data_IF_612958440257
#
_entry.id   IF_612958440257
#
_cell.length_a   1.000
_cell.length_b   1.000
_cell.length_c   1.000
_cell.angle_alpha   90.00
_cell.angle_beta   90.00
_cell.angle_gamma   90.00
#
_symmetry.space_group_name_H-M   'P 1'
#
loop_
_entity.id
_entity.type
_entity.pdbx_description
1 polymer ?
#
# COMPACT_ATOMS: atom_id res chain seq x y z
N UNK A 1 -15.30 -26.77 -3.61
CA UNK A 1 -14.68 -26.12 -3.98
C UNK A 1 -15.74 -25.14 -5.42
N UNK A 2 -16.05 -24.15 -5.57
CA UNK A 2 -16.33 -23.28 -6.74
C UNK A 2 -15.52 -23.74 -7.90
N UNK A 3 -16.29 -23.91 -8.91
CA UNK A 3 -15.88 -23.99 -10.14
C UNK A 3 -15.20 -23.14 -10.71
N UNK A 4 -15.58 -21.71 -10.75
CA UNK A 4 -15.06 -20.80 -12.02
C UNK A 4 -14.32 -19.89 -11.35
N UNK A 5 -13.42 -19.25 -12.37
CA UNK A 5 -12.83 -17.85 -11.82
C UNK A 5 -12.59 -16.74 -12.65
N UNK A 6 -13.03 -16.03 -12.26
CA UNK A 6 -12.99 -14.73 -13.29
C UNK A 6 -12.18 -14.01 -13.73
N UNK A 7 -11.63 -13.64 -14.46
CA UNK A 7 -10.63 -12.53 -15.03
C UNK A 7 -10.82 -11.30 -15.69
N UNK A 8 -10.12 -9.83 -14.92
CA UNK A 8 -10.78 -9.01 -15.45
C UNK A 8 -9.41 -7.98 -15.31
N UNK A 9 -9.32 -6.98 -16.50
CA UNK A 9 -8.58 -6.21 -16.06
C UNK A 9 -8.83 -4.79 -15.05
N UNK A 10 -7.79 -4.23 -14.87
CA UNK A 10 -8.16 -3.50 -13.89
C UNK A 10 -9.08 -2.34 -14.03
N UNK A 11 -9.53 -2.14 -15.43
CA UNK A 11 -10.41 -1.00 -15.94
C UNK A 11 -11.84 -1.71 -15.57
N UNK A 12 -11.99 -3.27 -16.20
CA UNK A 12 -12.82 -3.55 -15.91
C UNK A 12 -13.83 -3.73 -14.97
N UNK A 13 -12.38 -4.17 -14.00
CA UNK A 13 -12.69 -4.61 -12.35
C UNK A 13 -13.10 -3.56 -11.88
N UNK A 14 -12.62 -2.50 -12.10
CA UNK A 14 -12.75 -1.09 -11.77
C UNK A 14 -14.63 -0.81 -11.96
N UNK A 15 -14.48 -0.78 -13.37
CA UNK A 15 -16.46 -0.53 -13.92
C UNK A 15 -17.10 -1.15 -12.89
N UNK A 16 -16.13 -2.53 -12.48
CA UNK A 16 -17.64 -3.36 -12.41
C UNK A 16 -17.70 -2.85 -10.50
N UNK A 17 -16.53 -2.73 -10.28
CA UNK A 17 -16.32 -1.95 -8.36
C UNK A 17 -17.17 -1.09 -8.61
N UNK A 18 -17.35 0.17 -9.24
CA UNK A 18 -18.22 1.31 -9.32
C UNK A 18 -19.52 1.17 -9.60
N UNK A 19 -20.28 0.42 -10.85
CA UNK A 19 -21.60 -0.26 -10.70
C UNK A 19 -21.99 -0.98 -9.63
N UNK A 20 -21.65 -1.75 -9.34
CA UNK A 20 -22.11 -3.20 -8.70
C UNK A 20 -20.66 -3.60 -7.70
N UNK A 21 -20.83 -2.34 -6.65
CA UNK A 21 -19.47 -2.72 -5.37
C UNK A 21 -20.26 -4.38 -4.59
N UNK A 22 -21.04 -4.51 -4.29
CA UNK A 22 -22.04 -4.94 -3.14
C UNK A 22 -21.82 -6.31 -4.01
N UNK A 23 -22.35 -6.20 -5.36
CA UNK A 23 -22.53 -7.40 -6.01
C UNK A 23 -20.45 -8.45 -6.15
N UNK A 24 -19.64 -7.33 -7.16
CA UNK A 24 -18.43 -7.33 -6.43
C UNK A 24 -17.80 -8.91 -5.35
N UNK A 25 -18.06 -7.48 -4.39
CA UNK A 25 -17.49 -7.70 -2.89
C UNK A 25 -18.05 -9.15 -2.33
N UNK A 26 -19.62 -9.71 -2.33
CA UNK A 26 -20.18 -10.53 -2.08
C UNK A 26 -19.57 -12.06 -3.25
N UNK A 27 -19.11 -11.78 -4.64
CA UNK A 27 -18.63 -12.84 -5.50
C UNK A 27 -17.76 -13.05 -4.83
N UNK A 28 -16.60 -12.19 -4.08
CA UNK A 28 -15.41 -12.34 -3.42
C UNK A 28 -15.36 -13.27 -2.40
N UNK A 29 -16.23 -13.35 -2.01
CA UNK A 29 -16.45 -13.83 -0.30
C UNK A 29 -16.31 -15.39 -0.57
N UNK A 30 -17.14 -15.72 -1.82
CA UNK A 30 -17.62 -17.33 -2.00
C UNK A 30 -16.85 -17.88 -3.22
N UNK A 31 -16.04 -16.80 -4.33
CA UNK A 31 -15.77 -17.62 -5.48
C UNK A 31 -13.50 -16.68 -5.47
N UNK A 32 -13.01 -17.18 -6.24
CA UNK A 32 -11.78 -16.45 -6.51
C UNK A 32 -12.30 -15.46 -7.72
N UNK A 33 -11.78 -14.63 -7.89
CA UNK A 33 -10.90 -13.15 -8.84
C UNK A 33 -9.89 -13.10 -9.11
N UNK A 34 -9.36 -12.75 -10.29
CA UNK A 34 -8.23 -12.38 -10.87
C UNK A 34 -7.94 -11.04 -11.54
N UNK A 35 -7.50 -10.36 -11.29
CA UNK A 35 -7.53 -8.68 -11.73
C UNK A 35 -5.61 -8.56 -12.36
N UNK A 36 -5.85 -8.32 -13.37
CA UNK A 36 -4.68 -7.26 -13.94
C UNK A 36 -4.29 -6.47 -15.03
N UNK A 37 -2.79 -5.73 -15.16
CA UNK A 37 -2.76 -4.70 -15.69
C UNK A 37 -3.23 -4.82 -17.12
N UNK A 38 -4.20 -3.52 -17.47
CA UNK A 38 -4.66 -3.26 -18.89
C UNK A 38 -3.21 -3.15 -20.04
N UNK A 39 -3.34 -3.34 -21.05
CA UNK A 39 -2.66 -4.13 -22.04
C UNK A 39 -1.89 -2.96 -22.42
N UNK A 40 -2.80 -1.05 -22.05
CA UNK A 40 -2.36 -0.17 -22.15
C UNK A 40 -0.64 0.58 -21.49
N UNK A 41 -0.70 -0.17 -20.50
CA UNK A 41 0.54 0.04 -19.86
C UNK A 41 1.95 -0.67 -20.24
N UNK A 42 2.19 0.03 -21.60
CA UNK A 42 3.19 -0.72 -22.42
C UNK A 42 4.35 -0.54 -21.59
N UNK A 43 4.92 0.44 -20.75
CA UNK A 43 5.44 0.84 -19.63
C UNK A 43 5.82 -0.35 -18.65
N UNK A 44 4.87 -1.59 -18.65
CA UNK A 44 4.91 -2.56 -17.60
C UNK A 44 4.48 -1.81 -15.99
N UNK A 45 3.80 -0.42 -16.12
CA UNK A 45 3.61 -0.13 -14.59
C UNK A 45 2.89 -1.04 -14.41
N UNK A 46 2.78 -0.55 -12.73
CA UNK A 46 1.22 -1.26 -11.67
C UNK A 46 0.41 -0.67 -11.31
N UNK A 47 -0.97 -1.40 -11.27
CA UNK A 47 -2.01 -0.19 -10.42
C UNK A 47 -1.88 -0.43 -9.37
N UNK A 48 -2.57 0.49 -8.59
CA UNK A 48 -2.82 0.29 -7.09
C UNK A 48 -3.19 -1.31 -7.04
N UNK A 49 -2.67 -2.08 -6.27
CA UNK A 49 -3.72 -3.54 -5.13
C UNK A 49 -4.48 -2.82 -4.62
N UNK A 50 -4.55 -2.42 -3.32
CA UNK A 50 -5.16 -2.33 -2.43
C UNK A 50 -6.33 -1.74 -2.68
N UNK A 51 -6.96 -0.60 -3.62
CA UNK A 51 -8.22 -1.06 -4.18
C UNK A 51 -9.30 -2.60 -4.58
N UNK A 52 -8.35 -3.25 -5.33
CA UNK A 52 -9.12 -4.50 -5.54
C UNK A 52 -9.08 -5.60 -4.15
N UNK A 53 -8.15 -5.35 -3.13
CA UNK A 53 -7.89 -6.24 -2.25
C UNK A 53 -9.37 -6.03 -1.17
N UNK A 54 -9.10 -4.47 -1.12
CA UNK A 54 -10.81 -3.73 -0.50
C UNK A 54 -12.08 -4.28 -1.26
N UNK A 55 -11.88 -4.67 -2.13
CA UNK A 55 -13.05 -5.15 -2.87
C UNK A 55 -13.23 -6.76 -2.73
N UNK A 56 -12.20 -7.36 -2.13
CA UNK A 56 -12.26 -9.12 -1.20
C UNK A 56 -11.38 -9.28 -2.89
N UNK A 57 -10.98 -9.42 -3.74
CA UNK A 57 -10.18 -9.65 -4.59
C UNK A 57 -9.18 -10.47 -4.13
N UNK A 58 -8.77 -11.44 -4.40
CA UNK A 58 -7.57 -12.52 -4.60
C UNK A 58 -6.33 -12.87 -5.02
N UNK A 59 -6.69 -12.61 -6.38
CA UNK A 59 -5.54 -12.46 -7.56
C UNK A 59 -5.15 -11.55 -8.07
N UNK A 60 -4.74 -10.56 -7.28
CA UNK A 60 -4.42 -8.96 -8.04
C UNK A 60 -2.83 -9.35 -8.76
N UNK A 61 -2.79 -9.35 -9.64
CA UNK A 61 -1.75 -9.90 -10.63
C UNK A 61 -1.19 -8.38 -11.17
N UNK A 62 0.41 -8.25 -10.65
CA UNK A 62 1.15 -7.67 -11.04
C UNK A 62 2.31 -7.51 -11.94
N UNK A 63 2.90 -6.46 -12.55
CA UNK A 63 3.93 -6.91 -13.71
C UNK A 63 5.14 -6.68 -12.14
N UNK A 64 6.08 -7.94 -11.76
CA UNK A 64 7.09 -8.67 -11.06
C UNK A 64 8.37 -7.84 -11.44
N UNK A 65 8.40 -7.90 -12.96
CA UNK A 65 9.57 -6.84 -13.00
C UNK A 65 9.59 -5.39 -12.84
N UNK A 66 8.51 -4.85 -12.76
CA UNK A 66 8.56 -3.30 -12.06
C UNK A 66 8.12 -3.23 -10.53
N UNK A 67 9.73 -2.92 -10.24
CA UNK A 67 9.40 -2.34 -8.99
C UNK A 67 8.79 -0.81 -8.40
N UNK A 68 7.46 -0.66 -8.92
CA UNK A 68 7.07 0.77 -8.60
C UNK A 68 5.92 0.57 -7.11
N UNK A 69 5.20 1.31 -6.98
CA UNK A 69 4.76 1.36 -5.97
C UNK A 69 3.79 -0.23 -5.19
N UNK A 70 3.00 -0.13 -6.37
CA UNK A 70 1.91 -1.49 -6.80
C UNK A 70 3.07 -2.84 -6.19
N UNK A 71 4.51 -3.18 -6.36
CA UNK A 71 4.94 -4.08 -6.20
C UNK A 71 5.51 -3.58 -4.49
N UNK A 72 5.60 -2.52 -4.29
CA UNK A 72 6.26 -2.43 -2.76
C UNK A 72 4.99 -2.69 -1.88
N UNK A 73 3.43 -2.49 -2.52
CA UNK A 73 2.50 -2.78 -1.60
C UNK A 73 2.00 -4.34 -1.30
N UNK A 74 2.12 -5.01 -2.75
CA UNK A 74 2.23 -6.40 -2.94
C UNK A 74 3.28 -7.14 -1.94
N UNK A 75 4.86 -6.66 -2.08
CA UNK A 75 5.53 -7.09 -0.90
C UNK A 75 4.86 -6.75 0.81
N UNK A 76 4.74 -5.46 1.09
CA UNK A 76 4.39 -5.30 2.45
C UNK A 76 3.21 -6.18 2.33
N UNK A 77 1.81 -6.80 1.99
CA UNK A 77 0.95 -7.40 1.97
C UNK A 77 1.52 -9.12 2.28
N UNK A 78 2.08 -9.47 1.72
CA UNK A 78 2.72 -10.95 1.46
C UNK A 78 3.95 -11.47 2.44
N UNK A 79 4.62 -10.07 2.88
CA UNK A 79 5.82 -10.03 3.60
C UNK A 79 5.73 -10.77 4.97
N UNK A 80 6.94 -12.41 5.01
CA UNK A 80 6.14 -13.39 6.24
C UNK A 80 5.35 -14.21 5.70
N UNK A 81 5.14 -14.77 4.61
CA UNK A 81 3.85 -15.16 4.25
C UNK A 81 4.48 -16.09 3.10
N UNK A 82 4.14 -17.17 3.22
CA UNK A 82 3.84 -18.48 1.72
C UNK A 82 3.17 -17.75 0.44
N UNK A 83 3.11 -16.41 0.37
CA UNK A 83 1.90 -16.04 -0.61
C UNK A 83 0.95 -16.21 -0.44
N UNK A 84 0.76 -16.68 0.71
CA UNK A 84 -0.88 -16.93 1.08
C UNK A 84 -1.32 -16.01 2.87
N UNK A 85 -2.33 -14.59 2.41
CA UNK A 85 -2.67 -13.82 3.50
C UNK A 85 -4.29 -14.27 3.56
N UNK A 86 -4.89 -15.30 4.71
CA UNK A 86 -6.14 -14.67 5.07
C UNK A 86 -6.59 -13.48 5.01
N UNK A 87 -8.10 -13.23 4.23
CA UNK A 87 -8.83 -12.21 4.38
C UNK A 87 -9.48 -11.77 5.63
N UNK A 88 -9.94 -10.56 5.86
CA UNK A 88 -10.39 -9.97 6.86
C UNK A 88 -11.75 -10.92 7.66
N UNK A 89 -11.82 -10.44 9.16
CA UNK A 89 -13.09 -10.77 9.11
C UNK A 89 -14.52 -9.34 8.39
N UNK A 90 -15.26 -10.26 7.85
CA UNK A 90 -16.23 -9.63 6.99
C UNK A 90 -15.98 -9.48 5.62
N UNK A 91 -14.78 -10.07 5.59
CA UNK A 91 -14.36 -10.17 4.12
C UNK A 91 -14.49 -11.84 3.42
N UNK A 92 -14.79 -12.76 4.30
CA UNK A 92 -15.19 -13.64 4.28
C UNK A 92 -16.57 -14.53 4.52
N UNK A 93 -16.47 -15.25 3.40
CA UNK A 93 -18.05 -15.99 3.53
C UNK A 93 -18.18 -16.98 5.07
N UNK A 94 -19.40 -16.22 5.70
CA UNK A 94 -19.68 -17.00 6.81
C UNK A 94 -21.41 -17.45 6.81
N UNK A 95 -21.60 -18.37 6.90
CA UNK A 95 -22.55 -19.43 6.35
C UNK A 95 -23.89 -19.46 7.20
N UNK A 96 -23.11 -18.71 8.77
CA UNK A 96 -23.97 -18.55 10.06
C UNK A 96 -24.90 -16.83 9.56
N UNK A 97 -24.35 -16.17 8.73
CA UNK A 97 -24.22 -14.45 8.34
C UNK A 97 -25.09 -14.74 7.76
N UNK A 98 -26.58 -14.41 8.54
CA UNK A 98 -27.72 -14.54 8.00
C UNK A 98 -28.66 -13.16 7.57
N UNK A 99 -27.07 -12.07 7.61
CA UNK A 99 -27.55 -10.39 6.84
C UNK A 99 -27.27 -10.67 5.90
N UNK A 100 -28.39 -9.98 4.79
CA UNK A 100 -28.47 -9.61 3.51
C UNK A 100 -27.56 -9.00 3.25
N UNK A 101 -26.68 -9.49 1.98
CA UNK A 101 -25.49 -8.66 1.51
C UNK A 101 -25.66 -6.78 1.60
N UNK A 102 -26.56 -6.22 1.42
CA UNK A 102 -27.34 -5.02 1.58
C UNK A 102 -27.12 -4.63 3.06
N UNK A 103 -26.77 -5.18 3.95
CA UNK A 103 -26.74 -4.73 5.75
C UNK A 103 -24.99 -5.04 5.76
N UNK A 104 -24.52 -6.30 5.27
CA UNK A 104 -22.87 -6.20 5.89
C UNK A 104 -22.20 -4.99 5.73
N UNK A 105 -21.97 -4.48 7.14
CA UNK A 105 -20.76 -3.57 7.17
C UNK A 105 -19.79 -4.14 7.29
N UNK A 106 -18.20 -3.82 6.94
CA UNK A 106 -17.30 -4.06 6.95
C UNK A 106 -17.03 -3.41 8.49
N UNK A 107 -16.10 -4.64 9.06
CA UNK A 107 -16.00 -3.44 10.55
C UNK A 107 -14.61 -2.78 9.96
N UNK A 108 -14.58 -1.27 10.15
CA UNK A 108 -13.55 -0.46 9.57
C UNK A 108 -13.75 0.54 11.42
N UNK A 109 -11.92 1.42 10.67
CA UNK A 109 -11.57 2.16 11.98
C UNK A 109 -11.44 3.64 11.72
N UNK A 110 -12.08 4.40 12.71
CA UNK A 110 -11.16 6.37 12.22
C UNK A 110 -10.09 6.44 13.00
N UNK A 111 -8.77 7.15 12.52
CA UNK A 111 -7.82 6.96 13.16
C UNK A 111 -7.75 8.32 13.21
N UNK A 112 -7.76 9.25 14.48
CA UNK A 112 -7.94 10.57 14.45
C UNK A 112 -6.23 10.95 14.07
N UNK A 113 -5.55 10.14 14.74
CA UNK A 113 -3.75 10.67 14.11
C UNK A 113 -3.43 9.47 13.88
N UNK A 114 -2.49 9.43 12.74
CA UNK A 114 -1.35 8.70 12.03
C UNK A 114 0.07 9.42 12.38
N UNK A 115 1.01 9.50 13.37
CA UNK A 115 2.25 9.85 13.29
C UNK A 115 3.23 9.15 13.33
N UNK A 116 4.26 9.88 12.47
CA UNK A 116 5.34 8.84 11.73
C UNK A 116 6.87 9.47 12.07
N UNK A 117 7.33 9.42 12.73
CA UNK A 117 8.65 10.47 13.15
C UNK A 117 9.49 9.55 12.60
N UNK A 118 10.30 10.34 11.76
CA UNK A 118 11.79 10.08 10.89
C UNK A 118 12.89 10.30 11.39
N UNK A 119 13.70 9.49 12.38
CA UNK A 119 14.45 10.17 13.30
C UNK A 119 16.39 10.22 12.47
N UNK A 120 16.60 9.26 11.61
CA UNK A 120 17.66 8.70 10.80
C UNK A 120 17.60 7.43 10.26
N UNK A 121 18.28 7.54 9.05
CA UNK A 121 18.77 6.08 8.63
C UNK A 121 20.23 5.88 9.02
N UNK A 122 20.46 4.30 8.42
CA UNK A 122 22.27 3.42 8.52
C UNK A 122 22.42 3.37 7.37
N UNK A 123 23.34 3.03 6.54
CA UNK A 123 23.84 2.30 5.34
C UNK A 123 22.67 1.94 3.98
N UNK A 124 21.98 3.95 3.80
CA UNK A 124 21.05 3.53 2.82
C UNK A 124 21.72 2.91 1.88
N UNK A 125 21.50 2.07 1.10
CA UNK A 125 21.99 1.51 -0.34
C UNK A 125 21.88 3.10 -1.47
N UNK A 126 22.80 3.00 -2.59
CA UNK A 126 23.16 3.54 -3.11
C UNK A 126 22.51 3.19 -4.76
N UNK A 127 22.31 4.03 -5.82
CA UNK A 127 21.59 3.92 -6.58
C UNK A 127 22.04 2.78 -7.67
N UNK A 128 23.40 3.00 -7.72
CA UNK A 128 24.69 1.75 -8.15
C UNK A 128 25.48 1.16 -6.92
N UNK A 129 26.16 0.51 -6.56
CA UNK A 129 27.40 0.24 -6.01
C UNK A 129 28.62 1.25 -6.07
N UNK A 130 28.75 1.96 -7.04
CA UNK A 130 29.87 2.58 -7.35
C UNK A 130 29.98 4.13 -7.27
N UNK A 131 28.94 4.45 -6.93
CA UNK A 131 28.21 5.90 -6.96
C UNK A 131 28.88 6.49 -5.97
N UNK A 132 28.96 8.11 -5.58
CA UNK A 132 29.92 8.38 -5.06
C UNK A 132 28.77 9.26 -3.93
N UNK A 133 29.19 8.33 -2.78
CA UNK A 133 28.09 8.53 -1.35
C UNK A 133 27.94 10.17 -1.05
N UNK A 134 28.73 10.95 -1.40
CA UNK A 134 28.19 12.49 -1.13
C UNK A 134 27.76 13.22 -2.10
N UNK A 135 27.21 12.72 -2.92
CA UNK A 135 26.44 12.55 -4.41
C UNK A 135 24.79 12.34 -3.97
N UNK A 136 24.58 11.68 -2.68
CA UNK A 136 23.80 11.16 -2.36
C UNK A 136 22.98 11.64 -1.24
N UNK A 137 21.75 12.14 -1.79
CA UNK A 137 20.72 12.99 -1.22
C UNK A 137 19.72 12.37 -1.28
N UNK A 138 19.32 12.30 0.53
CA UNK A 138 18.19 10.85 0.52
C UNK A 138 17.27 12.20 1.09
N UNK A 139 15.78 11.83 0.74
CA UNK A 139 15.19 12.06 2.03
C UNK A 139 13.53 10.69 1.21
N UNK A 140 12.72 10.38 2.50
CA UNK A 140 11.90 9.37 3.02
C UNK A 140 10.54 10.38 2.48
N UNK A 141 9.72 9.54 1.30
CA UNK A 141 8.44 9.76 1.13
C UNK A 141 7.83 8.26 2.10
N UNK A 142 6.53 8.76 3.18
CA UNK A 142 5.90 8.30 3.73
C UNK A 142 4.69 8.24 3.00
N UNK A 143 3.97 7.20 3.09
CA UNK A 143 1.94 6.86 2.06
C UNK A 143 1.79 6.09 3.28
N UNK A 144 0.53 6.86 3.57
CA UNK A 144 -0.49 5.63 4.62
C UNK A 144 -1.53 4.98 3.04
N UNK A 145 -1.69 4.29 3.17
CA UNK A 145 -2.52 3.23 1.44
C UNK A 145 -3.43 3.09 2.31
N UNK A 146 -4.65 3.54 2.36
CA UNK A 146 -6.43 2.97 3.13
C UNK A 146 -7.33 3.31 1.98
N UNK A 147 -7.60 2.53 1.10
CA UNK A 147 -8.21 2.72 0.01
C UNK A 147 -9.72 2.82 0.26
N UNK A 148 -10.60 3.75 0.06
CA UNK A 148 -11.98 3.67 0.54
C UNK A 148 -12.77 2.34 0.65
N UNK A 149 -13.89 2.33 1.29
CA UNK A 149 -15.00 1.59 1.68
C UNK A 149 -15.32 1.03 0.21
N UNK A 150 -14.74 -0.04 -0.25
CA UNK A 150 -15.35 -0.96 -1.46
C UNK A 150 -16.90 -0.82 -1.87
N UNK A 151 -17.60 -0.87 -0.73
CA UNK A 151 -18.93 -0.69 0.06
C UNK A 151 -19.33 0.65 -0.83
N UNK A 152 -18.58 1.68 -0.71
CA UNK A 152 -18.72 3.50 -0.71
C UNK A 152 -17.78 3.23 -1.59
N UNK A 153 -17.19 3.13 -2.60
CA UNK A 153 -16.62 3.34 -3.74
C UNK A 153 -17.66 4.08 -4.76
N UNK A 154 -18.22 4.80 -4.66
CA UNK A 154 -18.75 5.72 -5.68
C UNK A 154 -17.82 6.96 -6.01
N UNK A 155 -17.59 6.56 -7.11
CA UNK A 155 -16.84 7.43 -8.08
C UNK A 155 -17.63 8.00 -9.38
N UNK A 156 -17.14 9.24 -9.70
CA UNK A 156 -18.31 9.47 -11.21
C UNK A 156 -18.39 8.56 -11.96
N UNK A 157 -18.76 7.96 -12.58
CA UNK A 157 -19.56 6.86 -13.99
C UNK A 157 -18.10 6.72 -14.95
N UNK A 158 -17.60 8.43 -14.77
CA UNK A 158 -16.39 8.17 -16.04
C UNK A 158 -15.13 8.64 -16.09
N UNK A 159 -14.95 8.09 -14.16
CA UNK A 159 -13.28 8.10 -13.95
C UNK A 159 -12.73 6.69 -14.07
N UNK A 160 -11.47 6.85 -14.61
CA UNK A 160 -10.67 5.29 -15.12
C UNK A 160 -10.25 4.97 -13.69
N UNK A 161 -9.64 3.84 -13.26
CA UNK A 161 -8.81 3.35 -12.25
C UNK A 161 -7.43 4.66 -12.15
N UNK A 162 -7.22 4.74 -13.05
CA UNK A 162 -5.79 5.80 -13.13
C UNK A 162 -6.59 6.95 -12.94
N UNK A 163 -7.48 7.65 -13.45
CA UNK A 163 -7.84 8.83 -12.36
C UNK A 163 -8.49 9.04 -11.54
N UNK A 164 -8.78 7.83 -11.13
CA UNK A 164 -9.32 8.28 -9.45
C UNK A 164 -7.91 8.64 -8.49
N UNK A 165 -7.68 10.06 -8.10
CA UNK A 165 -6.66 10.41 -7.27
C UNK A 165 -7.11 9.78 -5.91
N UNK A 166 -6.28 8.76 -6.21
CA UNK A 166 -6.38 8.43 -4.45
C UNK A 166 -6.51 9.36 -3.46
N UNK A 167 -7.24 9.13 -2.26
CA UNK A 167 -7.11 9.45 -1.41
C UNK A 167 -5.97 9.16 -0.04
N UNK A 168 -4.46 10.05 -1.07
CA UNK A 168 -2.76 9.82 -0.47
C UNK A 168 -2.74 10.21 0.63
N UNK A 169 -2.87 10.26 1.70
CA UNK A 169 -2.82 10.34 2.81
C UNK A 169 -0.47 9.85 2.93
N UNK A 170 -0.07 11.35 2.22
CA UNK A 170 1.49 11.07 2.04
C UNK A 170 1.88 12.18 2.41
N UNK A 171 3.42 12.22 2.78
CA UNK A 171 4.03 13.62 3.77
C UNK A 171 5.81 13.02 3.67
N UNK A 172 6.76 13.84 2.92
CA UNK A 172 7.92 13.56 3.09
C UNK A 172 9.09 14.52 4.28
N UNK A 173 9.69 13.64 4.16
CA UNK A 173 11.10 14.60 5.34
C UNK A 173 11.87 15.71 4.74
N UNK A 174 12.39 16.09 5.24
CA UNK A 174 13.39 17.51 4.40
C UNK A 174 14.79 16.37 3.76
N UNK A 175 15.03 16.66 3.10
CA UNK A 175 16.65 16.12 2.44
C UNK A 175 17.62 16.34 3.37
N UNK A 176 18.42 15.12 3.32
CA UNK A 176 19.51 15.33 3.62
C UNK A 176 21.10 14.60 3.14
N UNK A 177 22.20 14.63 3.43
CA UNK A 177 23.09 14.24 3.01
C UNK A 177 23.79 12.23 2.94
N UNK A 178 24.08 11.92 2.38
CA UNK A 178 24.88 10.47 2.58
C UNK A 178 23.97 9.33 2.89
N UNK A 179 24.94 8.44 3.05
CA UNK A 179 24.03 6.97 3.68
C UNK A 179 23.88 6.66 4.87
N UNK A 180 24.06 7.58 5.92
CA UNK A 180 23.09 7.71 6.95
C UNK A 180 23.24 8.95 7.94
N UNK A 181 22.03 9.49 6.71
CA UNK A 181 21.28 10.95 7.60
C UNK A 181 20.90 10.68 8.57
N UNK A 182 21.02 12.05 9.68
CA UNK A 182 20.02 12.17 10.55
C UNK A 182 18.80 13.50 9.39
N UNK A 183 17.47 12.82 9.58
CA UNK A 183 16.13 13.73 9.48
C UNK A 183 15.94 14.49 11.10
N UNK A 184 16.33 14.52 11.18
CA UNK A 184 16.05 15.58 13.05
C UNK A 184 14.66 15.68 13.52
N UNK A 185 14.35 14.05 13.28
CA UNK A 185 12.80 14.11 14.07
C UNK A 185 11.74 14.35 13.40
N UNK A 186 11.80 14.98 12.12
CA UNK A 186 10.62 14.94 11.06
C UNK A 186 9.54 14.23 11.32
N UNK A 187 7.93 14.94 11.84
CA UNK A 187 7.20 14.13 12.13
C UNK A 187 6.04 13.95 11.01
N UNK A 188 5.79 13.65 9.94
CA UNK A 188 4.76 13.30 8.93
C UNK A 188 3.37 12.69 9.90
N UNK A 189 2.30 13.61 9.40
CA UNK A 189 1.30 13.27 10.28
C UNK A 189 0.09 13.17 9.10
N UNK A 190 -0.63 11.97 9.47
CA UNK A 190 -2.45 12.35 9.15
C UNK A 190 -3.19 11.93 9.96
N UNK A 191 -4.39 12.84 9.76
CA UNK A 191 -5.25 13.34 10.61
C UNK A 191 -6.81 12.69 10.17
N UNK A 192 -7.66 12.61 11.47
CA UNK A 192 -9.07 11.79 10.51
C UNK A 192 -8.94 11.08 9.14
N UNK A 193 -8.86 10.12 9.81
CA UNK A 193 -8.31 8.87 9.24
C UNK A 193 -9.47 7.77 8.93
N UNK A 194 -10.59 8.11 7.95
CA UNK A 194 -11.95 7.04 8.27
C UNK A 194 -11.63 6.10 6.96
N UNK A 195 -12.57 4.98 7.29
CA UNK A 195 -12.77 3.63 7.01
C UNK A 195 -11.49 2.74 6.91
N UNK A 196 -10.60 2.71 7.88
CA UNK A 196 -9.60 2.09 8.46
C UNK A 196 -9.85 -0.03 8.35
N UNK A 197 -9.13 -0.52 7.60
CA UNK A 197 -8.98 -1.76 7.79
C UNK A 197 -7.60 -2.13 7.92
N UNK A 198 -7.09 -2.26 9.44
CA UNK A 198 -6.10 -2.69 9.25
C UNK A 198 -5.11 -3.58 8.70
N UNK A 199 -5.39 -4.27 8.55
CA UNK A 199 -5.18 -6.08 7.48
C UNK A 199 -4.82 -5.44 6.19
N UNK A 200 -5.71 -4.27 5.51
CA UNK A 200 -5.43 -3.98 4.12
C UNK A 200 -5.35 -2.31 3.93
N UNK A 201 -4.47 -2.06 5.38
CA UNK A 201 -3.75 -0.60 5.09
C UNK A 201 -2.49 -0.65 5.08
N UNK A 202 -1.64 0.16 4.37
CA UNK A 202 -0.18 -0.03 4.47
C UNK A 202 0.68 1.45 4.79
N UNK A 203 1.70 1.31 5.67
CA UNK A 203 2.40 2.12 5.38
C UNK A 203 4.08 2.20 4.79
N UNK A 204 4.13 3.07 3.49
CA UNK A 204 5.26 2.89 2.64
C UNK A 204 6.45 3.97 3.08
N UNK A 205 7.08 3.35 3.34
CA UNK A 205 8.58 4.06 3.43
C UNK A 205 9.45 4.13 2.23
N UNK A 206 9.59 5.13 1.23
CA UNK A 206 10.31 4.89 0.43
C UNK A 206 11.64 6.00 0.43
N UNK A 207 12.66 5.72 0.24
CA UNK A 207 14.09 5.99 0.11
C UNK A 207 14.30 6.92 -1.78
N UNK A 208 14.15 8.10 -1.27
CA UNK A 208 14.20 8.85 -2.44
C UNK A 208 15.25 9.47 -2.37
N UNK A 209 16.20 9.69 -3.80
CA UNK A 209 17.63 9.99 -4.16
C UNK A 209 16.88 11.59 -4.96
N UNK A 210 17.27 12.68 -4.46
CA UNK A 210 17.11 14.25 -4.98
C UNK A 210 18.40 14.24 -6.12
N UNK A 211 18.15 13.87 -7.54
CA UNK A 211 19.04 14.34 -8.20
C UNK A 211 18.75 14.30 -9.64
N UNK A 212 19.72 15.48 -10.50
CA UNK A 212 18.82 15.89 -11.55
C UNK A 212 18.17 15.05 -12.56
N UNK A 213 17.08 15.60 -12.81
CA UNK A 213 15.82 14.92 -13.13
C UNK A 213 14.59 14.01 -12.01
N UNK A 214 14.11 13.79 -12.41
CA UNK A 214 13.42 12.95 -11.52
C UNK A 214 14.10 11.75 -10.54
N UNK A 215 13.20 12.22 -9.73
CA UNK A 215 13.87 11.68 -8.35
C UNK A 215 13.41 9.71 -8.49
N UNK A 216 14.78 9.29 -7.87
CA UNK A 216 14.82 7.99 -8.26
C UNK A 216 14.57 7.35 -6.80
N UNK A 217 13.75 6.04 -6.50
CA UNK A 217 13.91 5.73 -5.18
C UNK A 217 15.02 4.39 -5.23
N UNK A 218 15.67 4.80 -4.14
CA UNK A 218 16.69 3.99 -3.97
C UNK A 218 16.54 2.73 -3.11
N UNK A 219 15.49 2.96 -1.87
CA UNK A 219 15.27 2.21 -0.95
C UNK A 219 14.09 2.11 -0.54
N UNK A 220 13.57 0.61 -0.19
CA UNK A 220 12.18 0.83 0.94
C UNK A 220 11.91 0.03 1.90
N UNK A 221 10.93 0.55 2.76
CA UNK A 221 9.99 -0.63 3.26
C UNK A 221 8.41 -0.39 2.97
N UNK A 222 7.80 -1.47 3.68
CA UNK A 222 6.25 -1.67 3.44
C UNK A 222 5.43 -2.07 4.92
N UNK A 223 4.79 -1.83 5.63
CA UNK A 223 4.10 -2.43 6.35
C UNK A 223 3.01 -2.33 6.57
N UNK A 224 2.53 -3.48 6.44
CA UNK A 224 0.65 -3.46 7.19
C UNK A 224 0.63 -2.72 8.73
N UNK A 225 -0.89 -2.13 8.44
CA UNK A 225 -0.87 -1.42 9.42
C UNK A 225 -1.21 -2.38 11.02
N UNK A 226 -1.62 -3.36 10.69
CA UNK A 226 -1.90 -4.81 12.01
C UNK A 226 -0.92 -4.89 12.28
N UNK A 227 -0.14 -4.88 11.19
CA UNK A 227 1.62 -5.49 11.91
C UNK A 227 2.47 -3.86 12.38
N UNK A 228 2.00 -3.33 12.58
CA UNK A 228 2.94 -2.07 12.80
C UNK A 228 3.01 -1.78 14.30
N UNK A 229 3.89 -1.96 14.71
CA UNK A 229 4.55 -1.62 16.47
C UNK A 229 4.94 -0.40 17.03
N UNK A 230 3.69 0.13 17.82
CA UNK A 230 4.07 1.77 17.99
C UNK A 230 5.34 1.83 19.41
N UNK A 231 5.89 2.94 18.65
CA UNK A 231 7.16 3.52 19.71
C UNK A 231 8.56 3.61 18.81
N UNK A 232 8.97 3.49 19.10
CA UNK A 232 10.64 3.96 18.70
C UNK A 232 10.91 2.26 18.06
N UNK A 233 11.36 2.00 16.61
CA UNK A 233 11.76 0.99 15.89
C UNK A 233 12.26 1.11 14.68
N UNK A 234 13.25 -0.05 14.33
CA UNK A 234 14.03 0.06 13.40
C UNK A 234 13.27 -0.77 12.36
N UNK A 235 13.48 -0.20 10.94
CA UNK A 235 13.04 -0.65 9.90
C UNK A 235 13.82 -0.93 8.93
N UNK A 236 13.84 -2.53 8.36
CA UNK A 236 15.42 -2.70 7.65
C UNK A 236 14.26 -2.56 6.02
N UNK A 237 15.04 -1.82 5.37
CA UNK A 237 14.49 -1.39 3.92
C UNK A 237 15.05 -2.56 2.94
N UNK A 238 14.42 -2.39 1.81
CA UNK A 238 14.85 -3.53 0.86
C UNK A 238 15.65 -2.48 -0.03
N UNK A 239 16.41 -2.75 -1.43
CA UNK A 239 17.24 -1.79 -2.21
C UNK A 239 15.46 -1.43 -3.39
N UNK A 240 16.13 -0.62 -4.19
CA UNK A 240 14.82 -0.47 -5.38
C UNK A 240 14.43 -1.61 -5.69
N UNK A 241 15.70 -2.46 -5.94
CA UNK A 241 15.13 -4.10 -7.18
C UNK A 241 14.41 -4.81 -6.00
N UNK A 242 14.20 -4.61 -4.74
CA UNK A 242 13.09 -5.62 -3.92
C UNK A 242 14.34 -6.49 -2.90
N UNK A 243 15.61 -6.12 -3.32
CA UNK A 243 16.91 -6.96 -2.49
C UNK A 243 17.17 -6.62 -0.74
N UNK A 244 17.71 -7.97 -0.08
CA UNK A 244 17.77 -7.79 1.28
C UNK A 244 18.75 -6.62 0.94
N UNK A 245 18.57 -5.13 1.82
CA UNK A 245 19.96 -4.42 1.78
C UNK A 245 20.70 -4.12 3.34
N UNK A 246 21.71 -3.50 3.35
CA UNK A 246 22.03 -2.94 5.07
C UNK A 246 21.30 -2.10 5.15
N UNK A 247 20.82 -1.23 4.71
CA UNK A 247 19.75 0.10 5.04
C UNK A 247 18.58 -0.21 6.19
N UNK A 248 18.71 0.79 6.93
CA UNK A 248 17.82 0.41 8.07
C UNK A 248 17.53 2.37 8.24
N UNK A 249 16.24 2.06 8.33
CA UNK A 249 15.27 3.48 8.89
C UNK A 249 15.32 3.81 10.39
N UNK A 250 15.63 4.45 11.69
CA UNK A 250 14.68 4.46 13.12
C UNK A 250 14.13 5.66 12.61
N UNK A 251 12.75 5.15 13.36
CA UNK A 251 11.50 6.03 13.01
C UNK A 251 11.06 5.48 14.83
N UNK A 252 9.42 6.07 14.62
CA UNK A 252 8.61 6.35 15.82
C UNK A 252 7.52 6.64 15.29
N UNK A 253 6.75 5.62 15.60
CA UNK A 253 5.40 5.66 15.22
C UNK A 253 4.42 5.48 16.18
N UNK A 254 3.43 6.10 16.01
CA UNK A 254 2.13 6.79 16.96
C UNK A 254 0.72 6.65 16.41
N UNK A 255 0.14 5.86 17.22
CA UNK A 255 -1.86 6.03 15.85
C UNK A 255 -2.72 6.29 17.91
N UNK A 256 -3.12 7.05 17.47
CA UNK A 256 -4.43 7.02 18.03
C UNK A 256 -6.10 7.17 17.30
N UNK A 257 -6.80 5.76 17.65
CA UNK A 257 -8.07 5.58 17.04
C UNK A 257 -9.34 6.85 17.99
N UNK A 258 -10.10 7.47 16.95
CA UNK A 258 -11.14 7.80 17.37
C UNK A 258 -12.07 6.69 18.73
N UNK A 259 -12.02 7.46 19.68
CA UNK A 259 -13.49 7.19 20.63
C UNK A 259 -14.64 6.98 20.18
#
# INVERSE_FOLDING_TARGET
>A
MPNHIFSLSENAAFAIQRRMPKALFSHNRQFLMRTYPHGMRFDSSNYDPVIFWRAGVQVVALNWQSWDLGMVLNEGMFMGSDGYVLKPKGYRHDPRDQQSIEESHIPSKTLERVAITIIAAQNLPLLNRHDDPAKFIPYVKIGLHTEPDALSAMVDENATAEQVKQIGYSGETGKSKGTSPDFGGETVEFLNVEGVVPELAFLSFRVMNDVPGPDVMAAWACVRLDRLRLGYRFLRVLDREGMPSKGILLVKSEIREAL
#
